data_IF_732708905544
#
_entry.id   IF_732708905544
#
_cell.length_a   1.000
_cell.length_b   1.000
_cell.length_c   1.000
_cell.angle_alpha   90.00
_cell.angle_beta   90.00
_cell.angle_gamma   90.00
#
_symmetry.space_group_name_H-M   'P 1'
#
loop_
_entity.id
_entity.type
_entity.pdbx_description
1 polymer ?
#
# COMPACT_ATOMS: atom_id res chain seq x y z
N UNK A 1 -31.35 71.18 24.01
CA UNK A 1 -30.82 70.95 22.81
C UNK A 1 -31.75 71.74 21.70
N UNK A 2 -30.61 72.82 21.39
CA UNK A 2 -31.08 73.19 19.73
C UNK A 2 -31.91 72.59 18.37
N UNK A 3 -32.91 73.07 17.76
CA UNK A 3 -33.43 71.70 16.78
C UNK A 3 -32.01 71.24 16.05
N UNK A 4 -31.34 71.95 15.37
CA UNK A 4 -30.12 71.84 14.43
C UNK A 4 -29.06 70.45 15.60
N UNK A 5 -28.92 70.91 16.56
CA UNK A 5 -28.18 69.48 17.46
C UNK A 5 -29.25 68.31 17.67
N UNK A 6 -30.35 68.52 17.23
CA UNK A 6 -31.28 67.21 16.98
C UNK A 6 -31.00 66.40 16.04
N UNK A 7 -31.13 67.11 14.59
CA UNK A 7 -31.10 66.84 13.25
C UNK A 7 -29.33 66.40 13.00
N UNK A 8 -28.27 66.90 13.58
CA UNK A 8 -26.82 66.33 13.71
C UNK A 8 -26.62 64.98 13.97
N UNK A 9 -27.58 64.87 15.13
CA UNK A 9 -27.60 64.02 16.07
C UNK A 9 -27.98 62.47 15.43
N UNK A 10 -29.42 63.02 14.79
CA UNK A 10 -30.32 61.93 14.02
C UNK A 10 -29.47 61.23 12.60
N UNK A 11 -28.92 61.92 12.09
CA UNK A 11 -27.97 62.17 10.55
C UNK A 11 -26.90 61.42 11.44
N UNK A 12 -26.00 61.30 12.22
CA UNK A 12 -24.95 60.66 12.39
C UNK A 12 -25.18 59.01 12.70
N UNK A 13 -26.47 58.82 13.81
CA UNK A 13 -27.20 57.96 14.26
C UNK A 13 -27.47 57.40 12.80
N UNK A 14 -27.88 57.56 12.20
CA UNK A 14 -28.21 57.09 10.47
C UNK A 14 -26.87 57.00 10.07
N UNK A 15 -26.32 57.72 9.85
CA UNK A 15 -24.90 57.25 8.95
C UNK A 15 -24.00 56.34 9.91
N UNK A 16 -23.97 56.14 10.76
CA UNK A 16 -23.26 54.39 11.60
C UNK A 16 -24.10 53.92 11.15
N UNK A 17 -25.21 53.61 11.49
CA UNK A 17 -25.90 52.41 11.52
C UNK A 17 -26.04 52.01 10.27
N UNK A 18 -26.17 52.83 9.00
CA UNK A 18 -25.61 52.44 7.30
C UNK A 18 -23.90 51.96 7.14
N UNK A 19 -23.55 52.66 7.94
CA UNK A 19 -22.06 51.83 8.02
C UNK A 19 -21.80 50.74 8.57
N UNK A 20 -22.82 50.80 9.71
CA UNK A 20 -22.07 49.18 10.66
C UNK A 20 -23.29 47.98 9.64
N UNK A 21 -24.12 47.93 8.91
CA UNK A 21 -24.85 47.47 8.24
C UNK A 21 -24.28 47.19 7.25
N UNK A 22 -23.75 47.90 6.58
CA UNK A 22 -23.00 47.78 5.43
C UNK A 22 -21.75 47.14 5.77
N UNK A 23 -20.86 47.23 7.17
CA UNK A 23 -19.79 46.57 7.53
C UNK A 23 -20.48 45.01 7.42
N UNK A 24 -21.43 44.58 8.38
CA UNK A 24 -22.06 43.32 8.76
C UNK A 24 -22.15 42.50 7.05
N UNK A 25 -22.57 43.27 6.25
CA UNK A 25 -23.33 42.94 5.03
C UNK A 25 -21.96 42.25 4.79
N UNK A 26 -21.20 43.40 3.98
CA UNK A 26 -19.88 43.00 3.67
C UNK A 26 -18.98 41.82 4.22
N UNK A 27 -18.81 41.87 5.85
CA UNK A 27 -18.41 40.53 6.07
C UNK A 27 -18.54 39.29 6.25
N UNK A 28 -20.46 39.17 6.27
CA UNK A 28 -20.67 38.17 6.16
C UNK A 28 -20.66 37.56 4.19
N UNK A 29 -20.74 38.23 3.46
CA UNK A 29 -20.80 38.04 2.29
C UNK A 29 -19.45 37.82 1.45
N UNK A 30 -18.18 38.59 2.59
CA UNK A 30 -16.85 38.12 2.73
C UNK A 30 -16.47 36.63 2.62
N UNK A 31 -16.94 36.32 4.00
CA UNK A 31 -16.75 35.52 4.68
C UNK A 31 -17.26 34.18 3.65
N UNK A 32 -18.61 33.95 3.38
CA UNK A 32 -19.08 33.11 3.05
C UNK A 32 -18.67 32.90 1.93
N UNK A 33 -18.12 33.94 1.05
CA UNK A 33 -17.18 33.86 -0.33
C UNK A 33 -16.16 32.85 -0.10
N UNK A 34 -15.62 33.45 0.93
CA UNK A 34 -14.12 32.79 1.56
C UNK A 34 -13.92 30.81 1.30
N UNK A 35 -15.27 30.89 2.34
CA UNK A 35 -15.57 29.16 2.65
C UNK A 35 -16.16 28.53 1.57
N UNK A 36 -16.75 29.24 0.79
CA UNK A 36 -17.46 28.65 -0.70
C UNK A 36 -16.08 28.24 -1.30
N UNK A 37 -15.10 29.46 -1.65
CA UNK A 37 -14.04 28.97 -2.11
C UNK A 37 -13.12 27.56 -1.77
N UNK A 38 -12.64 27.57 -0.62
CA UNK A 38 -11.72 26.67 0.15
C UNK A 38 -12.75 25.42 -0.09
N UNK A 39 -14.13 25.32 0.31
CA UNK A 39 -14.79 24.25 0.19
C UNK A 39 -14.68 23.90 -1.40
N UNK A 40 -14.52 24.78 -2.47
CA UNK A 40 -14.65 24.22 -4.14
C UNK A 40 -13.52 24.04 -4.28
N UNK A 41 -12.11 24.55 -3.55
CA UNK A 41 -10.79 23.87 -3.91
C UNK A 41 -11.01 22.38 -3.15
N UNK A 42 -11.16 22.32 -1.69
CA UNK A 42 -11.01 20.94 -1.41
C UNK A 42 -11.44 19.92 -1.96
N UNK A 43 -12.82 20.14 -2.73
CA UNK A 43 -13.21 19.30 -3.04
C UNK A 43 -12.46 19.09 -4.85
N UNK A 44 -12.23 20.09 -5.50
CA UNK A 44 -11.36 19.77 -6.73
C UNK A 44 -9.98 19.23 -6.32
N UNK A 45 -9.00 19.27 -5.33
CA UNK A 45 -8.15 18.53 -4.74
C UNK A 45 -8.29 16.89 -4.62
N UNK A 46 -9.51 17.09 -4.10
CA UNK A 46 -10.45 15.54 -3.68
C UNK A 46 -9.81 14.52 -4.52
N UNK A 47 -11.00 15.18 -5.39
CA UNK A 47 -11.87 14.32 -6.79
C UNK A 47 -10.41 14.69 -7.64
N UNK A 48 -9.31 15.54 -7.88
CA UNK A 48 -7.62 14.99 -8.39
C UNK A 48 -7.18 14.15 -8.28
N UNK A 49 -6.70 14.11 -6.76
CA UNK A 49 -6.63 12.77 -5.89
C UNK A 49 -7.10 11.30 -5.86
N UNK A 50 -8.39 11.04 -6.09
CA UNK A 50 -9.25 10.01 -6.48
C UNK A 50 -8.86 9.95 -7.86
N UNK A 51 -8.93 10.75 -8.84
CA UNK A 51 -9.00 10.26 -10.12
C UNK A 51 -7.34 9.82 -10.91
N UNK A 52 -6.29 10.40 -10.02
CA UNK A 52 -4.85 10.05 -9.71
C UNK A 52 -4.45 8.98 -9.61
N UNK A 53 -5.57 8.58 -8.37
CA UNK A 53 -5.08 6.70 -7.84
C UNK A 53 -5.43 6.09 -8.74
N UNK A 54 -6.71 6.58 -9.33
CA UNK A 54 -7.80 5.20 -10.05
C UNK A 54 -6.68 5.08 -11.40
N UNK A 55 -6.20 6.17 -11.89
CA UNK A 55 -5.61 6.15 -12.72
C UNK A 55 -4.03 5.57 -12.58
N UNK A 56 -3.44 5.33 -11.81
CA UNK A 56 -2.24 4.90 -11.15
C UNK A 56 -2.68 3.32 -11.28
N UNK A 57 -3.67 2.73 -10.89
CA UNK A 57 -4.40 1.49 -10.20
C UNK A 57 -4.47 0.99 -11.58
N UNK A 58 -5.51 1.57 -12.16
CA UNK A 58 -5.30 1.17 -13.71
C UNK A 58 -4.68 0.84 -14.69
N UNK A 59 -3.14 1.50 -15.08
CA UNK A 59 -2.27 2.10 -15.49
C UNK A 59 -1.23 0.58 -15.21
N UNK A 60 -1.07 0.32 -13.73
CA UNK A 60 -0.47 -1.00 -13.22
C UNK A 60 -1.31 -1.97 -14.05
N UNK A 61 -2.74 -2.00 -13.77
CA UNK A 61 -3.61 -3.62 -14.42
C UNK A 61 -3.48 -3.65 -15.64
N UNK A 62 -3.13 -2.37 -16.75
CA UNK A 62 -2.81 -2.77 -17.68
C UNK A 62 -1.43 -3.19 -18.36
N UNK A 63 -0.17 -2.65 -17.42
CA UNK A 63 0.94 -3.03 -16.93
C UNK A 63 1.14 -4.66 -16.85
N UNK A 64 -0.14 -5.27 -16.07
CA UNK A 64 0.19 -6.64 -15.48
C UNK A 64 -0.85 -7.17 -16.72
N UNK A 65 -1.76 -7.19 -17.20
CA UNK A 65 -2.27 -7.75 -18.34
C UNK A 65 -1.15 -7.61 -19.90
N UNK A 66 -0.33 -6.79 -19.42
CA UNK A 66 0.65 -6.86 -20.94
C UNK A 66 1.37 -7.60 -20.17
N UNK A 67 2.24 -8.25 -19.36
CA UNK A 67 3.03 -8.96 -18.60
C UNK A 67 2.54 -10.79 -18.80
N UNK A 68 1.58 -10.59 -18.45
CA UNK A 68 1.06 -11.86 -18.67
C UNK A 68 0.40 -12.33 -20.19
N UNK A 69 1.02 -11.61 -21.26
CA UNK A 69 0.45 -12.13 -22.55
C UNK A 69 2.06 -12.22 -23.21
N UNK A 70 2.88 -11.65 -22.62
CA UNK A 70 4.59 -11.85 -22.63
C UNK A 70 4.88 -13.24 -23.16
N UNK A 71 5.37 -14.16 -24.13
CA UNK A 71 6.05 -15.30 -24.02
C UNK A 71 7.00 -14.89 -22.82
N UNK A 72 8.21 -14.09 -23.04
CA UNK A 72 9.11 -14.25 -21.94
C UNK A 72 8.72 -14.97 -20.14
N UNK A 73 7.42 -14.27 -20.03
CA UNK A 73 6.38 -14.83 -18.77
C UNK A 73 5.85 -15.98 -18.80
N UNK A 74 5.43 -16.30 -19.78
CA UNK A 74 4.64 -17.69 -20.05
C UNK A 74 5.84 -18.37 -19.78
N UNK A 75 7.06 -18.47 -20.97
CA UNK A 75 7.88 -19.71 -20.55
C UNK A 75 8.66 -19.48 -19.35
N UNK A 76 9.59 -18.57 -18.82
CA UNK A 76 9.65 -18.43 -17.55
C UNK A 76 8.81 -19.60 -16.50
N UNK A 77 7.09 -19.17 -16.54
CA UNK A 77 6.52 -19.70 -15.64
C UNK A 77 6.35 -21.47 -15.86
N UNK A 78 6.30 -21.65 -17.04
CA UNK A 78 6.87 -22.81 -17.54
C UNK A 78 7.84 -23.81 -17.06
N UNK A 79 8.87 -23.19 -17.20
CA UNK A 79 10.50 -23.79 -16.79
C UNK A 79 10.29 -23.84 -15.68
N UNK A 80 10.25 -22.91 -14.80
CA UNK A 80 10.34 -22.95 -13.35
C UNK A 80 9.47 -24.13 -12.96
N UNK A 81 8.32 -23.92 -13.39
CA UNK A 81 7.30 -24.92 -13.03
C UNK A 81 7.94 -26.15 -13.78
N UNK A 82 8.70 -26.36 -14.75
CA UNK A 82 9.24 -27.84 -14.73
C UNK A 82 10.20 -28.32 -14.09
N UNK A 83 10.89 -26.96 -13.96
CA UNK A 83 12.28 -27.49 -12.89
C UNK A 83 12.12 -28.30 -11.56
N UNK A 84 11.03 -28.07 -11.26
CA UNK A 84 10.52 -28.45 -9.52
C UNK A 84 11.11 -29.76 -9.57
N UNK A 85 10.52 -31.03 -10.43
CA UNK A 85 11.18 -32.02 -10.00
C UNK A 85 12.36 -32.49 -9.75
N UNK A 86 13.05 -31.76 -10.70
CA UNK A 86 14.97 -31.81 -10.96
C UNK A 86 15.45 -31.03 -9.64
N UNK A 87 14.46 -30.29 -8.91
CA UNK A 87 15.30 -29.30 -7.74
C UNK A 87 14.85 -29.96 -6.79
N UNK A 88 13.70 -30.73 -6.26
CA UNK A 88 13.54 -31.53 -5.40
C UNK A 88 14.30 -32.65 -5.36
N UNK A 89 14.60 -33.73 -6.80
CA UNK A 89 15.59 -34.79 -6.39
C UNK A 89 16.74 -33.70 -6.19
N UNK A 90 17.37 -32.92 -6.24
CA UNK A 90 18.79 -32.68 -5.81
C UNK A 90 18.62 -32.31 -4.37
N UNK A 91 17.70 -31.80 -3.96
CA UNK A 91 17.73 -31.42 -2.59
C UNK A 91 17.55 -32.74 -1.45
N UNK A 92 16.55 -33.88 -1.92
CA UNK A 92 16.12 -34.92 -1.44
C UNK A 92 17.26 -35.10 -0.22
N UNK A 93 18.41 -35.48 -0.42
CA UNK A 93 19.17 -36.36 0.51
C UNK A 93 20.03 -35.44 1.08
N UNK A 94 20.17 -33.96 0.95
CA UNK A 94 21.02 -32.87 1.64
C UNK A 94 20.55 -32.52 2.62
N UNK A 95 20.84 -32.00 3.63
CA UNK A 95 20.46 -31.44 5.40
C UNK A 95 20.27 -30.17 4.90
N UNK A 96 18.66 -29.54 5.77
CA UNK A 96 18.39 -28.59 6.02
C UNK A 96 19.10 -27.62 7.04
N UNK A 97 19.91 -28.08 7.96
CA UNK A 97 20.86 -27.29 8.88
C UNK A 97 21.27 -25.96 8.59
N UNK A 98 22.32 -25.86 7.17
CA UNK A 98 22.77 -24.90 7.08
C UNK A 98 21.67 -23.97 6.25
N UNK A 99 20.48 -24.38 5.29
CA UNK A 99 19.79 -23.25 5.21
C UNK A 99 18.83 -22.91 5.77
N UNK A 100 18.60 -23.59 7.25
CA UNK A 100 17.72 -22.84 8.33
C UNK A 100 18.28 -22.16 8.69
N UNK A 101 19.81 -22.01 8.82
CA UNK A 101 20.65 -21.24 9.74
C UNK A 101 20.60 -19.73 9.12
N UNK A 102 21.10 -20.09 7.61
CA UNK A 102 21.04 -18.95 6.80
C UNK A 102 19.41 -18.49 6.54
N UNK A 103 18.42 -18.91 6.44
CA UNK A 103 17.40 -17.93 6.53
C UNK A 103 17.05 -17.37 7.79
N UNK A 104 17.27 -18.05 8.82
CA UNK A 104 16.89 -17.87 10.46
C UNK A 104 18.36 -16.34 10.83
N UNK A 105 19.33 -15.84 9.97
CA UNK A 105 20.47 -15.16 10.33
C UNK A 105 19.10 -13.63 9.88
N UNK A 106 19.05 -14.14 8.38
CA UNK A 106 18.71 -12.92 7.52
C UNK A 106 17.14 -11.96 8.41
N UNK A 107 15.85 -13.67 8.21
CA UNK A 107 14.78 -12.86 8.84
C UNK A 107 14.55 -12.70 10.08
N UNK A 108 15.50 -13.46 11.37
CA UNK A 108 15.15 -13.49 12.63
C UNK A 108 15.34 -12.18 13.22
N UNK A 109 16.95 -11.60 12.05
CA UNK A 109 17.48 -10.45 12.80
C UNK A 109 16.25 -8.79 12.30
N UNK A 110 15.24 -8.78 11.55
CA UNK A 110 14.39 -8.25 10.84
C UNK A 110 12.65 -8.55 11.48
N UNK A 111 12.57 -9.39 11.92
CA UNK A 111 11.08 -10.56 12.26
C UNK A 111 10.98 -10.93 13.35
N UNK A 112 11.75 -10.72 14.44
CA UNK A 112 11.94 -11.37 15.45
C UNK A 112 12.12 -12.59 15.93
N UNK A 113 12.46 -12.86 17.13
CA UNK A 113 12.63 -14.22 17.96
C UNK A 113 11.31 -15.27 17.29
N UNK A 114 10.17 -15.13 17.72
CA UNK A 114 8.80 -15.57 17.39
C UNK A 114 9.03 -16.28 15.68
N UNK A 115 9.54 -15.48 14.89
CA UNK A 115 9.81 -15.66 13.66
C UNK A 115 10.85 -17.28 13.33
N UNK A 116 11.88 -17.03 14.23
CA UNK A 116 13.40 -17.35 13.84
C UNK A 116 12.79 -18.85 14.59
N UNK A 117 12.51 -19.21 15.88
CA UNK A 117 12.15 -20.06 16.33
C UNK A 117 11.04 -21.45 16.01
N UNK A 118 9.83 -20.25 15.89
CA UNK A 118 8.49 -21.11 15.05
C UNK A 118 8.18 -21.29 13.88
N UNK A 119 8.59 -19.97 12.40
CA UNK A 119 7.78 -20.00 11.41
C UNK A 119 9.06 -20.60 10.62
N UNK A 120 10.48 -20.42 10.93
CA UNK A 120 11.31 -20.44 9.68
C UNK A 120 11.38 -22.33 9.46
N UNK A 121 11.52 -23.20 10.87
CA UNK A 121 11.47 -24.49 11.01
C UNK A 121 10.07 -24.97 10.42
N UNK A 122 9.24 -24.29 10.08
CA UNK A 122 8.05 -24.55 9.30
C UNK A 122 7.97 -24.35 7.60
N UNK A 123 8.94 -24.13 7.32
CA UNK A 123 8.90 -23.87 6.00
C UNK A 123 9.57 -25.08 5.05
N UNK A 124 9.00 -25.29 3.60
CA UNK A 124 9.32 -26.22 3.21
C UNK A 124 10.57 -26.57 2.88
N UNK A 125 11.26 -27.54 2.46
CA UNK A 125 12.46 -28.08 2.50
C UNK A 125 12.96 -26.71 1.18
N UNK A 126 12.40 -27.06 0.02
CA UNK A 126 12.61 -26.04 -1.55
C UNK A 126 12.51 -24.82 -1.35
N UNK A 127 11.96 -24.44 -0.24
CA UNK A 127 11.57 -22.56 0.69
C UNK A 127 13.05 -22.36 1.50
N UNK A 128 13.14 -23.10 2.00
CA UNK A 128 14.64 -22.85 2.81
C UNK A 128 15.73 -23.08 2.01
N UNK A 129 15.71 -23.75 0.91
CA UNK A 129 17.24 -24.15 0.20
C UNK A 129 16.95 -22.88 -0.57
N UNK A 130 15.76 -22.59 -1.75
CA UNK A 130 15.85 -21.87 -2.62
C UNK A 130 16.33 -20.38 -1.92
N UNK A 131 15.93 -19.93 -0.60
CA UNK A 131 15.77 -18.48 0.30
C UNK A 131 17.66 -18.65 0.28
N UNK A 132 17.69 -19.47 1.21
CA UNK A 132 19.41 -19.97 1.26
C UNK A 132 20.35 -19.66 0.09
N UNK A 133 20.41 -19.86 -0.88
CA UNK A 133 21.16 -19.76 -1.59
C UNK A 133 21.31 -18.25 -2.55
N UNK A 134 19.87 -17.73 -2.35
CA UNK A 134 19.90 -16.04 -2.83
C UNK A 134 20.61 -15.25 -1.55
N UNK A 135 20.27 -15.68 -0.36
CA UNK A 135 20.37 -14.85 1.01
C UNK A 135 22.09 -15.02 1.09
N UNK A 136 22.52 -16.15 0.84
CA UNK A 136 23.99 -16.46 1.19
C UNK A 136 24.53 -15.65 -0.48
N UNK A 137 23.75 -15.89 -1.54
CA UNK A 137 24.96 -15.01 -1.96
C UNK A 137 24.79 -13.16 -2.14
N UNK A 138 23.96 -13.03 -1.84
CA UNK A 138 23.88 -11.56 -1.32
C UNK A 138 24.44 -11.07 -0.71
N UNK A 139 24.28 -12.05 0.42
CA UNK A 139 25.95 -11.86 1.73
C UNK A 139 27.29 -11.59 1.35
N UNK A 140 27.37 -12.84 0.20
CA UNK A 140 28.91 -12.60 -0.35
C UNK A 140 29.18 -11.39 -0.66
N UNK A 141 28.21 -11.01 -1.59
CA UNK A 141 28.45 -9.68 -3.40
C UNK A 141 27.75 -8.33 -2.43
N UNK A 142 27.39 -8.59 -1.15
CA UNK A 142 27.18 -7.22 0.10
C UNK A 142 26.16 -5.84 -0.70
N UNK A 143 24.72 -7.08 -1.38
CA UNK A 143 23.79 -6.81 -1.90
C UNK A 143 22.65 -7.15 -1.27
N UNK A 144 21.68 -6.83 -1.79
CA UNK A 144 20.28 -7.45 -1.91
C UNK A 144 19.87 -8.43 -2.46
N UNK A 145 19.23 -9.40 -1.86
CA UNK A 145 19.07 -10.88 -2.68
C UNK A 145 18.21 -10.33 -3.93
N UNK A 146 16.75 -9.40 -4.16
CA UNK A 146 16.61 -8.99 -5.54
C UNK A 146 17.63 -8.66 -6.17
N UNK A 147 18.64 -8.81 -6.07
CA UNK A 147 19.78 -8.16 -7.21
C UNK A 147 20.32 -9.15 -7.55
N UNK A 148 20.45 -10.58 -7.32
CA UNK A 148 21.04 -11.65 -7.37
C UNK A 148 20.59 -12.63 -8.57
N UNK A 149 21.15 -12.05 -9.55
CA UNK A 149 20.62 -12.62 -11.35
C UNK A 149 21.52 -14.21 -10.91
N UNK A 150 21.98 -14.30 -10.71
CA UNK A 150 22.70 -16.27 -11.30
C UNK A 150 23.51 -16.27 -9.80
N UNK A 151 23.72 -17.86 -9.86
CA UNK A 151 24.46 -18.47 -8.74
C UNK A 151 25.29 -19.59 -9.37
N UNK A 152 26.17 -19.65 -9.72
CA UNK A 152 27.10 -20.13 -10.51
C UNK A 152 26.94 -20.90 -9.95
N UNK A 153 27.63 -21.96 -9.61
CA UNK A 153 27.72 -23.17 -8.73
C UNK A 153 26.25 -23.96 -8.91
N UNK A 154 25.12 -23.36 -8.89
CA UNK A 154 23.88 -23.90 -9.70
C UNK A 154 23.13 -23.59 -10.99
N UNK A 155 24.44 -23.30 -11.60
CA UNK A 155 23.74 -22.96 -13.45
C UNK A 155 23.13 -24.21 -14.41
N UNK A 156 23.93 -25.07 -13.58
CA UNK A 156 23.47 -26.70 -14.03
C UNK A 156 21.96 -27.30 -13.82
N UNK A 157 21.29 -26.58 -12.43
CA UNK A 157 19.94 -26.93 -12.05
C UNK A 157 18.77 -26.21 -13.29
N UNK A 158 18.46 -26.51 -13.89
CA UNK A 158 17.15 -25.91 -14.74
C UNK A 158 16.46 -24.39 -14.05
N UNK A 159 16.48 -24.93 -12.37
CA UNK A 159 15.68 -24.20 -12.00
C UNK A 159 16.36 -22.46 -11.85
N UNK A 160 17.75 -22.57 -11.56
CA UNK A 160 18.38 -21.78 -11.67
C UNK A 160 18.95 -20.87 -12.72
N UNK A 161 18.82 -21.63 -13.53
CA UNK A 161 19.28 -20.88 -15.31
C UNK A 161 17.66 -20.42 -15.75
N UNK A 162 16.66 -21.06 -15.61
CA UNK A 162 15.34 -20.33 -16.25
C UNK A 162 15.28 -18.69 -14.81
N UNK A 163 15.41 -19.46 -13.40
CA UNK A 163 15.42 -17.62 -13.10
C UNK A 163 16.38 -16.89 -13.73
N UNK A 164 17.93 -17.17 -13.72
CA UNK A 164 18.65 -16.27 -14.36
C UNK A 164 18.32 -15.45 -15.71
N UNK A 165 17.71 -16.35 -16.79
CA UNK A 165 17.34 -15.63 -17.83
C UNK A 165 15.84 -14.58 -17.32
N UNK A 166 15.02 -14.63 -16.61
CA UNK A 166 13.63 -14.18 -16.36
C UNK A 166 14.13 -13.03 -15.44
N UNK A 167 14.73 -13.01 -14.38
CA UNK A 167 15.14 -11.87 -13.55
C UNK A 167 16.10 -10.66 -13.79
N UNK A 168 16.58 -10.52 -14.61
CA UNK A 168 17.16 -8.64 -15.02
C UNK A 168 15.80 -8.39 -15.12
N UNK A 169 14.75 -9.36 -16.15
CA UNK A 169 14.11 -8.98 -16.28
C UNK A 169 12.58 -7.93 -15.45
N UNK A 170 12.32 -9.03 -14.22
CA UNK A 170 11.83 -8.50 -13.47
C UNK A 170 11.85 -7.42 -12.52
N UNK A 171 13.61 -7.60 -12.75
CA UNK A 171 14.04 -6.09 -11.27
C UNK A 171 14.06 -5.16 -12.45
N UNK A 172 13.88 -4.64 -13.98
CA UNK A 172 14.06 -3.31 -14.58
C UNK A 172 12.36 -3.46 -14.65
N UNK A 173 11.68 -4.19 -14.81
CA UNK A 173 10.50 -3.89 -14.69
C UNK A 173 9.95 -3.54 -13.51
N UNK A 174 10.26 -4.31 -12.41
CA UNK A 174 9.73 -3.69 -11.21
C UNK A 174 9.94 -2.14 -10.85
N UNK A 175 11.33 -1.87 -10.93
CA UNK A 175 11.90 -0.59 -11.03
C UNK A 175 11.10 0.47 -11.50
N UNK A 176 10.46 0.15 -12.61
CA UNK A 176 10.41 1.28 -13.86
C UNK A 176 9.00 1.47 -13.00
N UNK A 177 8.49 0.35 -13.16
CA UNK A 177 6.42 0.65 -12.30
C UNK A 177 6.43 0.86 -10.87
N UNK A 178 7.42 0.91 -9.95
CA UNK A 178 7.41 1.22 -8.74
C UNK A 178 6.77 -0.18 -8.23
N UNK A 179 6.80 -0.91 -8.71
CA UNK A 179 6.51 -2.51 -7.87
C UNK A 179 7.57 -3.18 -6.64
N UNK A 180 7.01 -3.09 -5.49
CA UNK A 180 7.49 -3.92 -4.38
C UNK A 180 8.15 -5.39 -4.45
N UNK A 181 6.96 -6.44 -5.45
CA UNK A 181 7.71 -7.77 -4.99
C UNK A 181 7.23 -7.58 -6.09
N UNK A 182 7.18 -9.15 -7.11
CA UNK A 182 6.55 -9.57 -8.40
C UNK A 182 6.53 -11.24 -8.50
N UNK A 183 5.73 -11.83 -8.35
CA UNK A 183 5.87 -13.01 -7.98
C UNK A 183 4.84 -13.69 -8.95
N UNK A 184 5.59 -14.64 -9.08
CA UNK A 184 5.02 -16.14 -10.54
C UNK A 184 4.03 -17.33 -9.38
N UNK A 185 3.39 -17.50 -8.90
CA UNK A 185 2.44 -18.48 -8.71
C UNK A 185 2.21 -19.49 -9.54
N UNK A 186 2.43 -20.87 -9.33
CA UNK A 186 2.30 -22.16 -10.34
C UNK A 186 0.81 -22.58 -10.05
N UNK A 187 0.40 -22.96 -11.00
CA UNK A 187 -1.22 -24.18 -10.96
C UNK A 187 -1.51 -24.67 -9.83
N UNK A 188 -0.37 -25.43 -9.40
CA UNK A 188 -0.80 -25.64 -7.50
C UNK A 188 -0.80 -24.96 -6.62
N UNK A 189 -0.50 -23.88 -6.75
CA UNK A 189 -0.16 -22.77 -5.74
C UNK A 189 1.25 -22.53 -5.34
N UNK A 190 2.01 -22.52 -5.89
CA UNK A 190 3.47 -22.74 -5.21
C UNK A 190 3.72 -20.89 -5.44
N UNK A 191 4.30 -20.41 -4.70
CA UNK A 191 5.29 -19.72 -4.91
C UNK A 191 6.48 -19.66 -5.54
N UNK A 192 6.71 -19.56 -6.92
CA UNK A 192 8.01 -20.46 -7.47
C UNK A 192 9.28 -19.56 -7.85
N UNK A 193 8.68 -18.33 -7.97
CA UNK A 193 9.26 -16.96 -8.01
C UNK A 193 9.04 -15.88 -6.99
N UNK A 194 9.82 -15.09 -6.76
CA UNK A 194 9.66 -13.78 -5.83
C UNK A 194 10.71 -13.09 -6.20
N UNK A 195 10.38 -11.60 -6.99
CA UNK A 195 11.58 -10.61 -6.93
C UNK A 195 12.78 -10.37 -5.75
N UNK A 196 11.78 -10.34 -4.43
CA UNK A 196 12.84 -10.01 -3.27
C UNK A 196 13.39 -10.93 -2.61
N UNK A 197 12.65 -12.63 -3.04
CA UNK A 197 13.22 -13.62 -2.23
C UNK A 197 12.61 -13.47 -0.62
N UNK A 198 11.59 -13.07 -0.59
CA UNK A 198 10.76 -12.81 0.49
C UNK A 198 10.53 -14.41 1.48
N UNK A 199 10.39 -14.58 2.98
CA UNK A 199 10.16 -16.15 3.34
C UNK A 199 8.76 -16.70 2.84
N UNK A 200 7.72 -16.04 2.17
CA UNK A 200 6.84 -16.52 1.05
C UNK A 200 7.72 -17.24 -0.02
N UNK A 201 8.39 -16.83 -0.35
CA UNK A 201 9.15 -17.61 -1.88
C UNK A 201 9.69 -19.12 -1.41
N UNK A 202 8.70 -19.67 -2.08
CA UNK A 202 8.93 -21.30 -2.77
C UNK A 202 8.09 -21.88 -1.71
N UNK A 203 7.44 -20.99 -0.91
CA UNK A 203 5.92 -22.14 0.03
C UNK A 203 4.82 -22.46 -1.27
N UNK A 204 4.00 -23.09 -0.59
CA UNK A 204 2.43 -23.73 -1.08
C UNK A 204 1.11 -22.36 -0.73
N UNK A 205 0.67 -21.86 -1.15
CA UNK A 205 -0.70 -20.72 -1.27
C UNK A 205 -1.67 -21.98 0.03
N UNK A 206 -1.78 -23.15 -0.37
CA UNK A 206 -2.96 -24.25 -0.41
C UNK A 206 -2.61 -25.46 0.98
N UNK A 207 -1.30 -25.06 1.49
CA UNK A 207 -0.78 -25.93 2.80
C UNK A 207 0.39 -24.94 3.59
N UNK A 208 0.89 -25.11 4.38
CA UNK A 208 1.36 -24.69 5.44
C UNK A 208 1.14 -23.05 5.67
N UNK A 209 2.57 -22.44 6.21
CA UNK A 209 1.97 -21.77 7.13
C UNK A 209 1.84 -19.85 6.61
N UNK A 210 1.37 -20.19 5.06
CA UNK A 210 1.34 -19.35 4.44
C UNK A 210 -0.52 -19.55 3.63
N UNK A 211 -0.81 -20.47 4.25
CA UNK A 211 -2.10 -20.90 3.42
C UNK A 211 -3.47 -20.36 4.11
N UNK A 212 -3.33 -19.19 4.81
CA UNK A 212 -4.37 -18.00 4.94
C UNK A 212 -3.79 -17.05 4.98
N UNK A 213 -3.66 -16.69 3.99
CA UNK A 213 -2.85 -14.77 3.55
C UNK A 213 -3.70 -14.31 2.40
N UNK A 214 -3.62 -12.98 2.17
CA UNK A 214 -3.81 -12.56 1.24
C UNK A 214 -3.44 -12.50 -0.31
N UNK A 215 -2.12 -13.49 -0.48
CA UNK A 215 -1.95 -14.11 -1.26
C UNK A 215 -2.76 -15.37 -1.37
N UNK A 216 -2.92 -16.17 -0.75
CA UNK A 216 -3.82 -17.45 -0.60
C UNK A 216 -5.51 -16.89 -1.50
N UNK A 217 -6.13 -15.91 -0.72
CA UNK A 217 -7.22 -15.36 -2.09
C UNK A 217 -6.64 -15.03 -3.57
N UNK A 218 -5.64 -14.38 -3.61
CA UNK A 218 -5.22 -13.98 -4.48
C UNK A 218 -5.14 -15.37 -5.64
N UNK A 219 -4.35 -16.33 -5.05
CA UNK A 219 -4.09 -17.49 -6.19
C UNK A 219 -5.95 -18.02 -6.22
N UNK A 220 -6.71 -18.49 -5.30
CA UNK A 220 -7.75 -18.86 -5.27
C UNK A 220 -8.93 -18.00 -5.91
N UNK A 221 -9.04 -17.00 -6.12
CA UNK A 221 -9.42 -16.26 -6.88
C UNK A 221 -9.20 -16.21 -8.84
N UNK A 222 -7.82 -16.63 -8.73
CA UNK A 222 -6.91 -16.57 -10.08
C UNK A 222 -7.94 -17.94 -10.82
N UNK A 223 -7.46 -19.18 -10.04
CA UNK A 223 -8.42 -20.21 -10.79
C UNK A 223 -9.32 -20.17 -11.31
N UNK A 224 -10.53 -19.00 -10.79
CA UNK A 224 -12.04 -19.19 -11.57
C UNK A 224 -11.50 -17.84 -12.53
N UNK A 225 -10.54 -16.75 -12.97
CA UNK A 225 -10.52 -15.66 -13.26
C UNK A 225 -10.54 -16.09 -14.63
N UNK A 226 -11.27 -15.30 -15.68
CA UNK A 226 -11.08 -15.21 -17.12
C UNK A 226 -10.01 -14.43 -17.45
N UNK A 227 -9.00 -15.25 -19.01
CA UNK A 227 -8.11 -14.59 -19.55
C UNK A 227 -8.47 -12.51 -19.46
N UNK A 228 -6.96 -12.32 -19.65
CA UNK A 228 -6.89 -10.81 -19.70
C UNK A 228 -7.84 -9.84 -18.80
N UNK A 229 -8.11 -10.50 -17.39
CA UNK A 229 -9.07 -9.60 -16.38
C UNK A 229 -7.27 -9.61 -15.09
N UNK A 230 -7.26 -8.80 -14.77
CA UNK A 230 -6.99 -8.34 -13.58
C UNK A 230 -7.89 -7.96 -11.92
N UNK A 231 -7.58 -8.54 -11.29
CA UNK A 231 -7.80 -7.80 -9.78
C UNK A 231 -6.75 -7.42 -8.76
N UNK A 232 -7.53 -5.81 -8.04
CA UNK A 232 -6.92 -5.89 -7.09
C UNK A 232 -7.41 -6.17 -5.26
N UNK A 233 -6.71 -6.24 -4.73
CA UNK A 233 -6.87 -7.06 -3.26
C UNK A 233 -6.05 -6.01 -2.53
N UNK A 234 -6.97 -5.15 -1.70
CA UNK A 234 -6.38 -4.60 -0.66
C UNK A 234 -5.84 -4.50 0.28
N UNK A 235 -4.92 -3.89 0.84
CA UNK A 235 -3.95 -3.82 1.79
C UNK A 235 -4.76 -5.28 3.48
N UNK A 236 -3.61 -5.55 3.72
CA UNK A 236 -3.82 -6.47 4.73
C UNK A 236 -2.26 -6.84 5.61
N UNK A 237 -1.91 -7.34 6.56
CA UNK A 237 -1.04 -8.03 6.94
C UNK A 237 -0.42 -9.05 5.74
N UNK A 238 0.97 -9.23 5.41
CA UNK A 238 1.71 -10.06 4.69
C UNK A 238 1.32 -11.45 5.39
N UNK A 239 1.09 -11.44 6.39
CA UNK A 239 1.09 -12.84 7.23
C UNK A 239 0.72 -12.86 8.80
N UNK A 240 0.40 -13.10 9.63
CA UNK A 240 -0.04 -13.17 11.06
C UNK A 240 1.19 -12.88 11.75
N UNK A 241 2.28 -13.49 11.45
CA UNK A 241 3.49 -13.10 11.79
C UNK A 241 4.58 -12.01 10.90
N UNK A 242 3.94 -11.70 9.64
CA UNK A 242 4.42 -10.42 8.83
C UNK A 242 3.91 -9.41 9.08
N UNK A 243 3.94 -8.40 10.01
CA UNK A 243 2.89 -7.22 9.95
C UNK A 243 2.71 -6.12 9.29
N UNK A 244 4.05 -6.03 7.99
CA UNK A 244 3.93 -5.20 6.68
C UNK A 244 2.65 -5.57 6.30
N UNK A 245 1.97 -4.04 5.75
CA UNK A 245 0.46 -4.03 5.38
C UNK A 245 1.25 -4.20 2.97
N UNK A 246 0.51 -5.19 2.85
CA UNK A 246 1.25 -4.95 1.78
C UNK A 246 -0.69 -5.16 0.46
N UNK A 247 -0.97 -4.66 -0.44
CA UNK A 247 -1.81 -4.93 -1.57
C UNK A 247 -1.27 -5.94 -2.38
N UNK A 248 -2.26 -6.26 -3.14
CA UNK A 248 -1.71 -7.27 -4.32
C UNK A 248 -2.29 -6.58 -5.70
N UNK A 249 -2.09 -6.63 -6.87
CA UNK A 249 -2.66 -6.70 -8.10
C UNK A 249 -2.36 -8.04 -8.69
N UNK A 250 -3.18 -8.96 -9.21
CA UNK A 250 -3.16 -10.29 -10.16
C UNK A 250 -4.00 -10.56 -11.16
N UNK A 251 -3.26 -11.25 -12.00
CA UNK A 251 -3.52 -11.11 -13.80
C UNK A 251 -3.59 -13.15 -13.45
N UNK A 252 -4.30 -14.07 -14.26
CA UNK A 252 -4.28 -15.25 -14.53
C UNK A 252 -3.33 -15.31 -15.40
N UNK A 253 -2.20 -16.35 -16.23
CA UNK A 253 -1.11 -16.72 -16.86
C UNK A 253 -2.14 -17.71 -17.62
N UNK A 254 -2.21 -17.62 -18.97
CA UNK A 254 -2.86 -18.64 -20.23
C UNK A 254 -2.07 -19.17 -20.94
N UNK A 255 -1.94 -20.53 -21.38
CA UNK A 255 -1.41 -20.93 -22.82
C UNK A 255 -2.54 -21.14 -23.47
N UNK A 256 -3.23 -20.50 -24.68
CA UNK A 256 -4.30 -20.97 -25.30
C UNK A 256 -5.42 -21.31 -24.06
N UNK A 257 -6.19 -21.90 -23.89
CA UNK A 257 -6.94 -22.48 -22.90
C UNK A 257 -6.64 -22.86 -21.55
N UNK A 258 -5.64 -23.04 -21.73
CA UNK A 258 -4.79 -23.91 -20.54
C UNK A 258 -4.13 -22.96 -18.91
N UNK A 259 -5.01 -22.71 -17.87
CA UNK A 259 -4.40 -22.26 -16.63
C UNK A 259 -3.03 -22.65 -16.72
N UNK A 260 -1.84 -21.75 -16.57
CA UNK A 260 -0.61 -21.43 -16.25
C UNK A 260 -0.51 -21.61 -14.77
N UNK A 261 -0.94 -20.53 -14.09
CA UNK A 261 -0.78 -19.68 -12.89
C UNK A 261 -1.30 -18.30 -13.08
N UNK A 262 -0.74 -17.43 -12.11
CA UNK A 262 -0.79 -16.40 -11.77
C UNK A 262 -0.03 -15.55 -11.51
N UNK A 263 0.37 -14.68 -12.55
CA UNK A 263 1.41 -12.89 -12.04
C UNK A 263 0.45 -12.35 -11.10
N UNK A 264 1.38 -11.89 -10.25
CA UNK A 264 1.14 -11.26 -8.89
C UNK A 264 2.15 -9.70 -8.55
N UNK A 265 1.81 -8.82 -8.58
CA UNK A 265 2.49 -7.46 -8.09
C UNK A 265 1.82 -7.30 -6.91
N UNK A 266 3.24 -7.02 -5.87
CA UNK A 266 2.74 -6.50 -4.38
C UNK A 266 2.82 -4.95 -5.03
N UNK A 267 2.05 -4.64 -3.67
CA UNK A 267 2.06 -2.67 -4.05
C UNK A 267 2.13 -2.15 -2.70
N UNK A 268 3.07 -1.44 -2.11
CA UNK A 268 3.38 -0.79 -0.89
C UNK A 268 2.19 0.38 -0.87
N UNK A 269 1.89 0.62 0.56
CA UNK A 269 1.83 1.82 1.33
C UNK A 269 2.07 3.19 0.58
N UNK A 270 3.56 2.70 0.50
CA UNK A 270 4.31 4.33 -0.50
C UNK A 270 4.09 4.65 -1.50
N UNK A 271 3.61 3.73 -2.41
CA UNK A 271 2.42 4.31 -3.69
C UNK A 271 1.82 4.77 -3.47
N UNK A 272 0.77 4.92 -2.46
CA UNK A 272 -0.85 5.47 -2.22
C UNK A 272 -0.39 6.75 -1.40
N UNK A 273 0.17 6.68 -0.77
CA UNK A 273 0.99 7.71 0.43
C UNK A 273 1.31 9.06 -0.83
N UNK A 274 2.46 8.66 -1.87
CA UNK A 274 3.11 9.60 -2.25
C UNK A 274 2.22 10.43 -3.36
N UNK A 275 0.79 9.64 -3.88
CA UNK A 275 -0.09 10.21 -4.91
C UNK A 275 -1.04 10.85 -3.93
N UNK A 276 -1.44 10.61 -2.94
CA UNK A 276 -2.32 11.18 -1.82
C UNK A 276 -2.16 12.57 -1.22
N UNK A 277 -0.81 12.03 -0.98
CA UNK A 277 -0.17 12.90 -0.46
C UNK A 277 0.62 14.60 -1.13
N UNK A 278 0.61 14.18 -2.50
CA UNK A 278 1.27 14.70 -3.57
C UNK A 278 3.01 14.72 -3.31
N UNK A 279 3.41 13.84 -2.95
CA UNK A 279 4.71 13.94 -2.91
C UNK A 279 4.91 14.59 -1.33
N UNK A 280 3.85 14.85 -0.83
CA UNK A 280 3.76 15.61 0.75
C UNK A 280 4.41 16.99 0.46
N UNK A 281 3.74 17.36 -0.95
CA UNK A 281 3.86 19.10 -0.99
C UNK A 281 2.84 19.85 -0.84
N UNK A 282 1.72 19.46 0.31
CA UNK A 282 0.94 20.16 0.24
C UNK A 282 0.30 21.35 0.19
N UNK A 283 1.62 22.11 0.98
CA UNK A 283 1.15 23.67 0.79
C UNK A 283 1.14 24.40 0.05
N UNK A 284 2.41 23.76 -1.49
CA UNK A 284 2.65 23.93 -2.64
C UNK A 284 1.41 23.72 -3.83
N UNK A 285 0.75 22.77 -3.22
CA UNK A 285 -0.61 22.40 -3.98
C UNK A 285 -1.70 22.95 -3.10
N UNK A 286 -2.14 23.69 -2.58
CA UNK A 286 -2.82 24.21 -2.37
C UNK A 286 -3.91 24.27 -0.91
N UNK A 287 -3.02 23.53 -0.18
CA UNK A 287 -3.74 22.71 1.47
C UNK A 287 -3.50 23.96 2.03
N UNK A 288 -2.12 24.51 1.88
CA UNK A 288 -1.77 25.32 2.67
C UNK A 288 -0.91 25.12 3.69
N UNK A 289 -1.33 25.17 5.37
CA UNK A 289 -1.16 25.20 6.68
C UNK A 289 -1.11 23.56 7.40
N UNK A 290 -2.16 23.21 7.31
CA UNK A 290 -2.97 22.77 7.54
C UNK A 290 -3.71 21.06 7.10
N UNK A 291 -3.96 21.76 5.81
CA UNK A 291 -4.89 20.60 4.90
C UNK A 291 -3.92 19.66 4.17
N UNK A 292 -4.43 18.44 4.43
CA UNK A 292 -4.58 17.17 3.87
C UNK A 292 -5.84 16.28 3.06
N UNK A 293 -5.22 15.25 2.25
CA UNK A 293 -6.02 14.66 1.63
C UNK A 293 -5.52 13.15 2.66
N UNK A 294 -7.07 12.45 2.39
CA UNK A 294 -6.44 10.80 3.21
C UNK A 294 -7.91 10.30 2.52
N UNK A 295 -6.78 8.47 1.87
CA UNK A 295 -7.96 8.00 1.57
C UNK A 295 -7.90 6.96 2.55
N UNK A 296 -9.33 6.50 3.00
CA UNK A 296 -9.92 5.38 3.77
C UNK A 296 -10.03 4.18 2.94
N UNK A 297 -9.82 2.87 3.42
CA UNK A 297 -10.77 1.90 2.74
C UNK A 297 -11.76 1.57 3.29
N UNK A 298 -12.29 0.56 3.09
CA UNK A 298 -14.00 0.05 3.53
C UNK A 298 -13.66 -0.31 5.12
N UNK A 299 -12.58 -0.81 5.17
CA UNK A 299 -12.24 -1.36 7.03
C UNK A 299 -12.43 -0.12 7.85
N UNK A 300 -12.25 1.28 7.21
CA UNK A 300 -11.87 2.55 8.27
C UNK A 300 -10.39 2.69 8.31
N UNK A 301 -9.62 2.16 8.07
CA UNK A 301 -8.35 2.53 8.22
C UNK A 301 -7.54 3.25 7.49
N UNK A 302 -6.61 3.88 7.71
CA UNK A 302 -6.15 4.90 6.29
C UNK A 302 -5.13 4.03 5.64
N UNK A 303 -5.31 4.51 4.41
CA UNK A 303 -4.38 4.18 3.36
C UNK A 303 -3.41 5.05 3.02
N UNK A 304 -3.26 6.22 3.39
CA UNK A 304 -1.64 7.11 3.21
C UNK A 304 -1.32 7.70 4.52
N UNK A 305 -0.18 8.21 4.77
CA UNK A 305 0.46 8.49 5.86
C UNK A 305 -0.62 10.54 6.23
N UNK A 306 -0.89 10.73 7.70
CA UNK A 306 -1.14 11.43 8.24
C UNK A 306 0.02 12.88 8.03
N UNK A 307 -0.66 13.98 7.27
CA UNK A 307 0.05 15.31 7.07
C UNK A 307 0.73 15.62 8.88
N UNK A 308 0.23 15.73 9.99
CA UNK A 308 1.00 16.22 11.21
C UNK A 308 1.41 14.73 11.45
N UNK A 309 1.35 13.88 11.57
CA UNK A 309 1.94 12.83 12.09
C UNK A 309 3.83 12.98 11.44
N UNK A 310 3.68 13.14 9.82
CA UNK A 310 4.87 13.74 8.84
C UNK A 310 5.05 14.94 9.34
N UNK A 311 4.90 16.08 9.40
CA UNK A 311 5.21 17.33 10.03
C UNK A 311 5.63 17.52 11.11
N UNK A 312 4.87 17.17 12.12
CA UNK A 312 4.87 17.11 13.66
C UNK A 312 4.55 16.13 14.96
N UNK A 313 5.64 15.07 14.49
CA UNK A 313 5.27 13.45 15.17
C UNK A 313 4.54 13.68 16.33
N UNK A 314 5.68 14.74 17.49
CA UNK A 314 4.89 14.61 19.01
C UNK A 314 3.77 15.72 18.95
N UNK A 315 3.06 16.22 18.29
CA UNK A 315 2.00 17.22 18.44
C UNK A 315 0.79 15.93 18.21
N UNK A 316 0.79 14.83 17.09
CA UNK A 316 0.26 14.04 16.23
C UNK A 316 -0.09 13.20 17.82
N UNK A 317 1.08 12.42 18.76
CA UNK A 317 1.21 11.76 19.49
C UNK A 317 0.59 12.56 20.95
N UNK A 318 0.43 13.48 21.19
CA UNK A 318 -0.42 14.23 22.37
C UNK A 318 -1.25 14.31 21.90
N UNK A 319 -2.11 14.44 20.71
CA UNK A 319 -3.31 14.54 20.38
C UNK A 319 -4.47 13.21 20.06
N UNK A 320 -3.72 12.30 20.02
CA UNK A 320 -4.07 10.61 20.13
C UNK A 320 -3.86 10.33 21.42
N UNK A 321 -2.77 10.68 22.11
CA UNK A 321 -2.70 10.60 24.13
C UNK A 321 -3.76 11.52 24.54
N UNK A 322 -4.38 12.27 24.12
CA UNK A 322 -5.80 13.71 25.01
C UNK A 322 -7.41 12.87 24.47
N UNK A 323 -6.97 12.11 23.25
CA UNK A 323 -8.36 11.74 22.59
C UNK A 323 -8.75 9.56 23.55
N UNK A 324 -7.91 9.49 24.64
CA UNK A 324 -7.80 8.07 24.98
C UNK A 324 -7.79 6.88 23.97
N UNK A 325 -7.52 7.68 22.71
CA UNK A 325 -7.19 6.11 21.89
C UNK A 325 -6.28 5.62 22.38
N UNK A 326 -6.79 4.20 21.98
CA UNK A 326 -5.57 3.51 22.78
C UNK A 326 -4.09 3.20 22.68
N UNK A 327 -3.28 3.23 23.80
CA UNK A 327 -1.69 3.60 23.33
C UNK A 327 -1.11 2.86 22.13
N UNK A 328 -1.91 1.25 22.34
CA UNK A 328 -1.76 0.84 20.89
C UNK A 328 -1.12 1.23 19.84
N UNK A 329 -2.56 2.41 18.98
CA UNK A 329 -2.73 2.99 18.10
C UNK A 329 -0.84 3.87 18.23
N UNK A 330 -0.54 4.26 19.13
CA UNK A 330 0.56 5.19 19.31
C UNK A 330 2.09 4.59 19.09
N UNK A 331 1.82 3.24 19.53
CA UNK A 331 2.87 2.01 19.73
C UNK A 331 3.16 1.58 17.98
N UNK A 332 2.19 1.10 17.38
CA UNK A 332 1.53 0.73 16.25
C UNK A 332 2.50 1.54 14.97
N UNK A 333 1.84 3.30 15.37
CA UNK A 333 2.89 3.93 14.50
C UNK A 333 4.35 4.15 14.36
N UNK A 334 4.44 3.98 15.64
CA UNK A 334 5.81 4.53 15.95
C UNK A 334 6.63 3.06 15.40
N UNK A 335 5.91 1.45 16.27
CA UNK A 335 6.75 0.31 15.56
C UNK A 335 7.19 0.49 13.90
N UNK A 336 5.46 0.99 13.09
CA UNK A 336 6.07 0.92 11.58
C UNK A 336 6.26 2.13 11.09
N UNK A 337 6.13 3.28 11.86
CA UNK A 337 6.51 4.33 10.97
C UNK A 337 5.94 5.05 10.02
N UNK A 338 4.33 4.98 10.01
CA UNK A 338 3.61 5.38 9.47
C UNK A 338 1.98 5.16 10.25
N UNK A 339 1.32 6.41 9.64
CA UNK A 339 0.13 6.19 10.17
C UNK A 339 -0.85 5.23 9.29
N UNK A 340 -0.88 4.95 8.24
CA UNK A 340 -1.77 4.43 6.84
C UNK A 340 -1.66 2.83 7.76
N UNK A 341 -2.90 2.15 7.61
CA UNK A 341 -3.32 0.82 8.11
C UNK A 341 -3.28 0.91 9.66
N UNK A 342 -3.05 1.76 10.52
CA UNK A 342 -2.58 2.11 12.27
C UNK A 342 -3.91 3.04 12.52
N UNK A 343 -4.02 3.79 12.08
CA UNK A 343 -5.29 4.79 12.31
C UNK A 343 -6.44 4.67 11.57
N UNK A 344 -7.45 4.47 12.43
CA UNK A 344 -9.02 4.26 11.82
C UNK A 344 -9.73 5.25 12.33
N UNK A 345 -11.07 5.05 11.37
CA UNK A 345 -11.95 6.49 11.76
C UNK A 345 -13.11 5.11 11.81
N UNK A 346 -14.20 5.10 12.19
CA UNK A 346 -15.27 4.24 12.17
C UNK A 346 -15.82 3.89 11.17
N UNK A 347 -16.28 2.70 10.74
CA UNK A 347 -16.63 2.26 9.64
C UNK A 347 -17.75 2.60 8.90
N UNK A 348 -18.72 3.05 9.88
CA UNK A 348 -20.29 3.40 9.48
C UNK A 348 -20.29 5.00 9.11
N UNK A 349 -19.17 5.77 9.44
CA UNK A 349 -19.05 7.09 9.09
C UNK A 349 -18.17 6.70 7.75
N UNK A 350 -17.57 5.95 7.30
CA UNK A 350 -17.07 5.61 5.62
C UNK A 350 -18.52 5.29 5.11
N UNK A 351 -19.25 4.61 5.21
CA UNK A 351 -20.34 3.59 4.74
C UNK A 351 -21.47 4.50 4.36
N UNK A 352 -21.60 6.00 5.33
CA UNK A 352 -22.13 6.94 5.07
C UNK A 352 -22.14 7.58 3.84
N UNK A 353 -20.75 7.87 3.66
CA UNK A 353 -20.25 8.28 2.54
C UNK A 353 -20.10 8.18 0.87
N UNK A 354 -19.70 6.77 1.59
CA UNK A 354 -19.59 5.82 -0.20
C UNK A 354 -20.49 5.55 -1.00
N UNK A 355 -21.53 6.08 -0.47
CA UNK A 355 -22.95 6.17 -1.06
C UNK A 355 -23.79 7.51 -1.46
N UNK A 356 -22.94 8.43 -0.82
CA UNK A 356 -23.57 9.77 -1.28
C UNK A 356 -23.03 10.76 -1.99
N UNK A 357 -23.55 12.02 -2.38
CA UNK A 357 -22.93 13.04 -3.60
C UNK A 357 -22.01 13.19 -2.47
N UNK A 358 -21.08 14.18 -3.15
CA UNK A 358 -19.72 15.21 -2.60
C UNK A 358 -20.28 16.07 -1.50
N UNK A 359 -19.90 15.87 -0.45
CA UNK A 359 -20.05 16.53 1.01
C UNK A 359 -19.44 17.19 0.63
N UNK A 360 -19.75 19.09 1.66
CA UNK A 360 -18.74 19.87 2.21
C UNK A 360 -19.11 20.48 3.25
N UNK A 361 -18.57 20.04 4.43
CA UNK A 361 -19.18 20.36 5.84
C UNK A 361 -18.05 20.96 6.54
N UNK A 362 -17.99 21.33 8.01
CA UNK A 362 -17.35 21.49 9.23
C UNK A 362 -17.83 20.32 9.55
N UNK A 363 -16.56 19.45 10.09
CA UNK A 363 -17.22 18.25 11.08
C UNK A 363 -15.70 17.74 11.52
N UNK A 364 -15.91 16.34 12.18
CA UNK A 364 -14.76 16.01 13.04
C UNK A 364 -13.77 15.03 12.24
N UNK A 365 -12.68 15.59 12.05
CA UNK A 365 -11.52 15.13 11.32
C UNK A 365 -11.62 13.05 12.42
N UNK A 366 -10.74 12.55 11.71
CA UNK A 366 -10.00 11.28 12.12
C UNK A 366 -9.31 11.11 13.31
N UNK A 367 -8.94 12.46 13.82
CA UNK A 367 -8.67 12.61 15.26
C UNK A 367 -10.12 13.42 16.20
N UNK A 368 -10.94 13.19 15.36
CA UNK A 368 -12.10 13.92 15.93
C UNK A 368 -12.01 15.44 16.49
N UNK A 369 -11.14 16.39 15.75
CA UNK A 369 -11.06 17.51 15.75
C UNK A 369 -11.89 18.07 14.54
N UNK A 370 -12.58 19.38 14.89
CA UNK A 370 -13.35 19.98 13.90
C UNK A 370 -12.72 20.69 12.76
N UNK A 371 -12.77 20.08 11.34
CA UNK A 371 -12.45 20.61 10.63
C UNK A 371 -13.09 21.68 9.18
N UNK A 372 -13.26 22.06 8.74
CA UNK A 372 -13.59 22.22 7.21
C UNK A 372 -13.40 20.85 5.75
N UNK A 373 -13.64 20.25 6.08
CA UNK A 373 -13.96 18.95 5.63
C UNK A 373 -14.58 19.14 3.54
N UNK A 374 -14.12 18.28 2.86
CA UNK A 374 -14.40 17.73 1.56
C UNK A 374 -14.38 16.07 1.30
N UNK A 375 -15.19 15.66 1.52
CA UNK A 375 -15.82 13.68 1.52
C UNK A 375 -16.24 13.78 0.07
N UNK A 376 -15.97 12.43 -0.19
CA UNK A 376 -16.56 11.68 -1.47
C UNK A 376 -16.08 10.92 -2.14
#
# INVERSE_FOLDING_TARGET
>A
MTIKSRILLFTAVLVIGAMLAAGMMGYKMGSSSLEKGYAERLTQIRLNRAQALQADFESLGNYLLVASEMTRIREALKNLFSSEEELNAYIANQSETPWLKEVSDYHGTNLGEEVEHTIIPRLPKTSLFLQAQFLHQAKIKETEPRNIVNIKELENLKYFKAHSEIHPFFIDYADRFQISDVYLIDKSGRIIYSLNKGLNYGTNLNTGIFASTRLTDVFHWSLGAQPRTYKLFDFMPMAPFMPQQVAFMATPIFDNSSYLGVVVFQISLDRIDRIISDDHQWNKNGLRETGEVIAFGPDGLMRNNSRLYYEHPAEFENIVKKLGASGQILVNTKEAGTTAMQVATPPERIRHHLHSEDITEVGPDYLNVPVLRSIG
#
